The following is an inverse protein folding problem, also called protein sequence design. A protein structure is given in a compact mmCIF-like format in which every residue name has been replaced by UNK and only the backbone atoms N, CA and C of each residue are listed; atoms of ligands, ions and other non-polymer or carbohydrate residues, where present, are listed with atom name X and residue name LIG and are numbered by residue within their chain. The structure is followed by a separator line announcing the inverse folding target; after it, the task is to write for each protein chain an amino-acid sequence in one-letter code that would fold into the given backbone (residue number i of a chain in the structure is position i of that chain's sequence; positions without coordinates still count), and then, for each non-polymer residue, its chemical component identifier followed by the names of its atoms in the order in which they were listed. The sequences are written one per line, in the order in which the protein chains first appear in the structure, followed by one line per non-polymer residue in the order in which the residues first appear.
data_IF_954501073077
#
_entry.id   IF_954501073077
#
_cell.length_a   1.000
_cell.length_b   1.000
_cell.length_c   1.000
_cell.angle_alpha   90.00
_cell.angle_beta   90.00
_cell.angle_gamma   90.00
#
_symmetry.space_group_name_H-M   'P 1'
#
loop_
_entity.id
_entity.type
_entity.pdbx_description
1 polymer ?
#
# COMPACT_ATOMS: atom_id res chain seq x y z
N UNK A 1 0.38 3.50 11.12
CA UNK A 1 1.94 4.06 10.80
C UNK A 1 2.73 3.74 12.20
N UNK A 2 3.71 2.77 11.46
CA UNK A 2 4.53 2.47 12.94
C UNK A 2 5.87 2.85 12.38
N UNK A 3 6.32 3.41 12.85
CA UNK A 3 7.99 4.65 13.06
C UNK A 3 8.93 3.64 13.88
N UNK A 4 10.05 3.37 13.47
CA UNK A 4 10.78 2.27 13.83
C UNK A 4 12.37 3.09 13.62
N UNK A 5 13.21 3.09 14.47
CA UNK A 5 14.68 3.50 14.07
C UNK A 5 15.52 2.46 13.30
N UNK A 6 15.15 1.11 13.29
CA UNK A 6 15.80 0.02 12.42
C UNK A 6 14.63 -0.64 11.37
N UNK A 7 15.73 -1.53 10.56
CA UNK A 7 15.01 -2.15 9.74
C UNK A 7 14.48 -3.09 10.06
N UNK A 8 14.42 -4.02 11.46
CA UNK A 8 13.67 -5.02 12.59
C UNK A 8 12.50 -4.86 12.43
N UNK A 9 11.65 -3.92 12.70
CA UNK A 9 10.09 -3.86 12.59
C UNK A 9 9.61 -5.39 11.58
N UNK A 10 10.01 -4.41 10.26
CA UNK A 10 9.51 -5.40 9.26
C UNK A 10 9.29 -6.83 9.61
N UNK A 11 10.69 -7.58 10.13
CA UNK A 11 10.95 -8.88 10.87
C UNK A 11 10.03 -9.23 12.35
N UNK A 12 9.70 -8.70 13.17
CA UNK A 12 9.14 -8.83 13.96
C UNK A 12 7.67 -8.91 13.51
N UNK A 13 7.57 -7.87 13.26
CA UNK A 13 5.87 -7.62 12.12
C UNK A 13 5.42 -8.88 11.41
N UNK A 14 6.53 -9.54 10.56
CA UNK A 14 6.29 -10.88 9.77
C UNK A 14 6.45 -11.83 10.44
N UNK A 15 7.00 -11.61 11.60
CA UNK A 15 6.47 -13.33 12.83
C UNK A 15 5.45 -12.94 13.47
N UNK A 16 5.05 -12.01 14.01
CA UNK A 16 4.09 -11.79 14.90
C UNK A 16 2.70 -12.43 14.20
N UNK A 17 2.98 -11.69 13.01
CA UNK A 17 1.42 -11.72 12.03
C UNK A 17 1.46 -12.87 11.48
N UNK A 18 2.41 -13.93 11.53
CA UNK A 18 2.89 -15.29 10.15
C UNK A 18 1.40 -16.16 9.93
N UNK A 19 0.21 -15.68 11.27
CA UNK A 19 -0.25 -16.67 11.00
C UNK A 19 -1.81 -15.93 10.69
N UNK A 20 -1.54 -14.87 10.14
CA UNK A 20 -2.90 -13.97 9.24
C UNK A 20 -1.73 -14.24 7.57
N UNK A 21 -0.40 -14.50 7.60
CA UNK A 21 -0.05 -14.86 6.32
C UNK A 21 -0.14 -13.27 5.36
N UNK A 22 0.98 -12.31 6.13
CA UNK A 22 0.50 -10.86 5.44
C UNK A 22 1.54 -11.17 4.91
N UNK A 23 1.35 -9.91 3.67
CA UNK A 23 2.15 -9.66 2.51
C UNK A 23 2.70 -8.37 2.26
N UNK A 24 4.31 -8.68 2.47
CA UNK A 24 5.43 -7.93 2.36
C UNK A 24 5.06 -7.25 0.90
N UNK A 25 5.17 -5.31 1.29
CA UNK A 25 5.32 -4.90 -0.41
C UNK A 25 6.63 -3.90 0.33
N UNK A 26 8.13 -4.07 -0.84
CA UNK A 26 8.62 -3.10 -0.83
C UNK A 26 8.56 -2.04 -1.85
N UNK A 27 8.75 -0.58 -1.41
CA UNK A 27 8.65 0.56 -2.29
C UNK A 27 10.11 -0.12 -2.95
N UNK A 28 10.44 1.50 -3.74
CA UNK A 28 11.77 0.99 -5.09
C UNK A 28 12.80 1.20 -3.84
N UNK A 29 13.78 0.55 -3.82
CA UNK A 29 15.24 1.14 -3.55
C UNK A 29 16.07 1.80 -4.22
N UNK A 30 15.69 1.56 -5.62
CA UNK A 30 16.76 2.22 -6.70
C UNK A 30 16.02 3.93 -7.20
N UNK A 31 16.70 5.28 -7.07
CA UNK A 31 16.10 6.09 -7.38
C UNK A 31 15.81 6.61 -8.53
N UNK A 32 16.41 5.65 -9.77
CA UNK A 32 15.51 5.98 -10.86
C UNK A 32 14.31 5.27 -11.67
N UNK A 33 13.53 4.48 -10.55
CA UNK A 33 12.75 3.87 -11.01
C UNK A 33 11.56 4.78 -10.63
N UNK A 34 11.14 6.01 -10.84
CA UNK A 34 9.81 6.77 -10.32
C UNK A 34 8.80 6.48 -11.30
N UNK A 35 8.75 6.03 -12.43
CA UNK A 35 7.35 6.04 -13.32
C UNK A 35 6.94 4.50 -13.47
N UNK A 36 7.59 3.79 -13.76
CA UNK A 36 6.83 2.61 -14.04
C UNK A 36 6.87 1.46 -12.76
N UNK A 37 7.56 1.89 -11.34
CA UNK A 37 7.77 1.20 -10.48
C UNK A 37 6.28 1.48 -9.58
N UNK A 38 6.11 2.67 -9.35
CA UNK A 38 4.73 3.25 -9.09
C UNK A 38 3.38 2.91 -9.29
N UNK A 39 3.26 2.82 -10.49
CA UNK A 39 1.99 2.34 -11.24
C UNK A 39 2.34 0.44 -10.74
N UNK A 40 3.37 -0.22 -10.64
CA UNK A 40 3.22 -1.43 -10.93
C UNK A 40 3.28 -1.76 -9.74
N UNK A 41 3.57 -1.23 -8.62
CA UNK A 41 3.60 -1.48 -6.97
C UNK A 41 1.80 -1.03 -6.46
N UNK A 42 1.48 -0.04 -6.57
CA UNK A 42 -0.08 0.39 -6.66
C UNK A 42 -0.84 -0.70 -6.75
N UNK A 43 -0.57 -1.50 -8.20
CA UNK A 43 -1.69 -2.30 -8.74
C UNK A 43 -1.44 -3.52 -7.76
N UNK A 44 -0.23 -3.53 -7.34
CA UNK A 44 -0.21 -4.74 -6.39
C UNK A 44 -0.96 -4.72 -5.32
N UNK A 45 -0.36 -3.35 -4.43
CA UNK A 45 -1.22 -2.70 -3.45
C UNK A 45 -3.10 -3.14 -4.00
N UNK A 46 -3.61 -2.76 -4.74
CA UNK A 46 -4.92 -2.63 -5.11
C UNK A 46 -5.08 -4.35 -5.18
N UNK A 47 -4.43 -5.23 -5.61
CA UNK A 47 -5.10 -6.48 -5.78
C UNK A 47 -5.02 -7.13 -4.31
N UNK A 48 -4.08 -6.95 -3.23
CA UNK A 48 -4.44 -7.56 -2.08
C UNK A 48 -5.45 -6.82 -1.01
N UNK A 49 -5.41 -5.55 -1.31
CA UNK A 49 -6.40 -4.63 -0.72
C UNK A 49 -7.64 -5.44 -0.87
N UNK A 50 -8.45 -5.70 -2.30
CA UNK A 50 -9.59 -6.30 -2.86
C UNK A 50 -9.54 -7.71 -2.48
N UNK A 51 -8.78 -8.22 -2.27
CA UNK A 51 -8.67 -9.55 -1.69
C UNK A 51 -8.87 -9.90 0.37
N UNK A 52 -9.00 -8.43 0.70
CA UNK A 52 -8.93 -8.26 1.65
C UNK A 52 -7.75 -9.21 2.60
N UNK A 53 -6.61 -8.56 1.77
CA UNK A 53 -5.05 -9.61 2.46
C UNK A 53 -4.52 -8.97 3.22
N UNK A 54 -3.96 -8.79 4.67
CA UNK A 54 -3.06 -8.04 5.49
C UNK A 54 -2.12 -8.01 4.43
N UNK A 55 -1.14 -6.51 4.50
CA UNK A 55 -0.10 -5.56 3.94
C UNK A 55 0.88 -4.81 4.50
N UNK A 56 1.89 -5.09 4.77
CA UNK A 56 3.07 -4.66 5.07
C UNK A 56 3.64 -4.03 4.78
N UNK A 57 3.29 -2.63 4.24
CA UNK A 57 4.23 -1.68 3.35
C UNK A 57 5.42 -0.98 4.17
N UNK A 58 6.61 -1.23 3.22
CA UNK A 58 8.05 -0.47 3.48
C UNK A 58 8.09 0.56 2.42
N UNK A 59 9.61 1.15 2.70
CA UNK A 59 9.58 1.91 2.04
C UNK A 59 8.91 2.92 1.02
N UNK A 60 8.07 3.20 1.45
CA UNK A 60 6.92 3.59 0.50
C UNK A 60 7.54 5.40 -0.10
N UNK A 61 8.10 6.10 0.18
CA UNK A 61 8.97 7.57 -0.37
C UNK A 61 8.28 7.78 -1.53
N UNK A 62 8.38 7.01 -2.62
CA UNK A 62 8.32 7.20 -3.85
C UNK A 62 6.41 7.10 -4.49
N UNK A 63 6.05 6.43 -3.47
CA UNK A 63 4.40 6.29 -3.54
C UNK A 63 3.37 6.81 -2.53
N UNK A 64 4.16 7.42 -1.32
CA UNK A 64 3.39 7.81 -0.27
C UNK A 64 2.13 8.86 -1.13
N UNK A 65 2.53 9.73 -1.89
CA UNK A 65 0.98 10.42 -2.51
C UNK A 65 -0.01 10.29 -3.30
N UNK A 66 0.88 8.77 -3.43
CA UNK A 66 -0.38 7.99 -4.17
C UNK A 66 -1.29 7.33 -2.98
N UNK A 67 -0.72 6.72 -2.30
CA UNK A 67 -1.22 6.44 -1.02
C UNK A 67 -2.48 6.82 -0.27
N UNK A 68 -2.03 8.40 -0.31
CA UNK A 68 -2.89 9.51 0.82
C UNK A 68 -4.13 9.55 0.50
N UNK A 69 -4.76 9.06 -0.83
CA UNK A 69 -6.10 8.85 -1.14
C UNK A 69 -6.83 7.78 -0.77
N UNK A 70 -6.05 6.54 -0.39
CA UNK A 70 -6.36 5.27 -0.02
C UNK A 70 -6.46 5.47 1.64
N UNK A 71 -5.64 6.46 2.84
CA UNK A 71 -5.65 6.52 4.08
C UNK A 71 -6.36 7.38 4.43
N UNK A 72 -7.05 8.53 3.04
CA UNK A 72 -7.92 9.69 3.72
C UNK A 72 -9.37 9.27 3.62
N UNK A 73 -9.65 7.95 3.59
CA UNK A 73 -11.20 6.93 4.00
C UNK A 73 -11.96 8.08 3.41
N UNK A 74 -12.32 8.12 2.13
CA UNK A 74 -13.67 9.15 1.41
C UNK A 74 -14.34 7.62 0.61
N UNK A 75 -14.66 6.68 1.78
CA UNK A 75 -15.92 5.99 1.12
C UNK A 75 -16.55 6.53 1.01
N UNK A 76 -17.09 6.11 -0.39
CA UNK A 76 -18.64 6.98 -0.57
C UNK A 76 -19.72 5.59 -0.39
N UNK A 77 -20.31 7.06 1.27
CA UNK A 77 -21.31 5.36 1.65
C UNK A 77 -22.36 4.78 0.55
N UNK A 78 -22.22 4.39 0.03
CA UNK A 78 -23.46 3.71 -1.12
C UNK A 78 -23.01 1.89 -0.95
N UNK A 79 -23.34 1.55 0.43
CA UNK A 79 -23.44 0.01 0.48
C UNK A 79 -22.27 -0.89 0.84
N UNK A 80 -21.26 0.06 0.45
CA UNK A 80 -19.94 -0.75 -0.12
C UNK A 80 -18.72 0.32 -0.06
N UNK A 81 -17.66 -0.32 0.63
CA UNK A 81 -16.30 0.55 0.93
C UNK A 81 -15.22 0.68 -0.08
N UNK A 82 -16.14 1.74 -0.71
CA UNK A 82 -14.96 1.88 -2.44
C UNK A 82 -14.37 3.19 -1.76
N UNK A 83 -13.21 2.60 -1.77
CA UNK A 83 -11.39 3.96 -1.68
C UNK A 83 -11.39 3.93 -3.53
N UNK A 84 -10.74 5.26 -2.90
CA UNK A 84 -10.37 5.58 -4.42
C UNK A 84 -8.74 5.92 -4.32
N UNK A 85 -7.67 5.86 -5.55
CA UNK A 85 -6.84 5.82 -5.60
C UNK A 85 -6.20 6.31 -6.76
N UNK A 86 -5.60 7.03 -6.56
CA UNK A 86 -4.81 8.50 -7.77
C UNK A 86 -3.41 7.87 -7.69
N UNK A 87 -3.31 7.75 -9.22
CA UNK A 87 -2.57 7.39 -9.85
C UNK A 87 -1.85 8.65 -11.05
N UNK A 88 -0.99 9.46 -10.75
CA UNK A 88 -0.83 10.71 -11.59
C UNK A 88 -1.84 11.43 -11.78
N UNK A 89 -2.49 11.71 -12.90
CA UNK A 89 -3.69 12.70 -13.47
C UNK A 89 -5.45 11.51 -13.21
N UNK A 90 -4.99 10.45 -12.79
CA UNK A 90 -5.94 9.85 -12.77
C UNK A 90 -6.38 9.02 -11.94
N UNK A 91 -7.72 9.34 -11.31
CA UNK A 91 -7.88 8.46 -9.97
C UNK A 91 -9.37 7.27 -10.17
N UNK A 92 -8.62 6.62 -9.96
CA UNK A 92 -9.44 4.62 -10.20
C UNK A 92 -10.64 4.56 -8.74
N UNK A 93 -11.10 4.35 -8.85
CA UNK A 93 -12.09 3.42 -7.82
C UNK A 93 -11.33 2.09 -7.27
N UNK A 94 -11.14 1.96 -6.05
CA UNK A 94 -11.12 0.26 -5.87
C UNK A 94 -12.61 -0.59 -5.38
N UNK A 95 -12.76 -1.61 -5.66
CA UNK A 95 -14.28 -2.15 -5.58
C UNK A 95 -14.17 -2.89 -3.82
#
# INVERSE_FOLDING_TARGET
MIIDESDSIVNLLTYQLRNLNPVIIFGSQFPDDHSDYSYSVMRKIMMYVEAGRLLILTDLEVIYGNLYNLWDQNYNATGSYVTKVTLGAYTTPML
#
